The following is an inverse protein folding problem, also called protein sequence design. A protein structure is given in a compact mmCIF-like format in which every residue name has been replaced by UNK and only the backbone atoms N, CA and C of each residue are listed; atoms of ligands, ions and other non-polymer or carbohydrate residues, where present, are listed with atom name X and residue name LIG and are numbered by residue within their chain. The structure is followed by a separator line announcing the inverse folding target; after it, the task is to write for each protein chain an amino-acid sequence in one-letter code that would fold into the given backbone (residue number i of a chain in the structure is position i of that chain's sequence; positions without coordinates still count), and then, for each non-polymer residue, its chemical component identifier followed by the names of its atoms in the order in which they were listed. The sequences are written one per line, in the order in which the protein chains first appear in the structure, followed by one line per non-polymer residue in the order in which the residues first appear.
data_IF_113392791073
#
_entry.id   IF_113392791073
#
_cell.length_a   1.000
_cell.length_b   1.000
_cell.length_c   1.000
_cell.angle_alpha   90.00
_cell.angle_beta   90.00
_cell.angle_gamma   90.00
#
_symmetry.space_group_name_H-M   'P 1'
#
loop_
_entity.id
_entity.type
_entity.pdbx_description
1 polymer ?
2 non-polymer ?
3 non-polymer ?
4 water ?
#
# COMPACT_ATOMS: atom_id res chain seq x y z
N UNK A 1 -30.23 0.04 21.82
CA UNK A 1 -30.49 1.43 22.26
C UNK A 1 -29.60 2.41 21.50
N UNK A 2 -28.69 1.89 20.66
CA UNK A 2 -27.57 2.65 20.15
C UNK A 2 -26.67 1.69 19.37
N UNK A 3 -25.98 2.15 18.31
CA UNK A 3 -25.25 1.16 17.53
C UNK A 3 -23.82 1.54 17.14
N UNK A 4 -22.81 0.89 17.79
CA UNK A 4 -21.40 1.09 17.46
C UNK A 4 -20.99 0.53 16.10
N UNK A 5 -21.79 -0.38 15.53
CA UNK A 5 -21.51 -0.91 14.20
C UNK A 5 -21.58 0.21 13.20
N UNK A 6 -22.77 0.77 13.07
CA UNK A 6 -23.06 1.84 12.12
C UNK A 6 -22.10 2.99 12.38
N UNK A 7 -21.85 3.26 13.67
CA UNK A 7 -20.88 4.27 14.05
C UNK A 7 -19.54 3.92 13.43
N UNK A 8 -19.12 2.64 13.57
CA UNK A 8 -17.81 2.19 13.12
C UNK A 8 -17.68 2.26 11.60
N UNK A 9 -18.75 1.88 10.88
CA UNK A 9 -18.77 1.90 9.43
C UNK A 9 -18.67 3.34 8.91
N UNK A 10 -19.37 4.26 9.59
CA UNK A 10 -19.36 5.66 9.21
C UNK A 10 -17.92 6.19 9.34
N UNK A 11 -17.21 5.74 10.38
CA UNK A 11 -15.87 6.22 10.64
C UNK A 11 -14.90 5.67 9.59
N UNK A 12 -15.04 4.38 9.25
CA UNK A 12 -14.12 3.81 8.29
C UNK A 12 -14.34 4.49 6.93
N UNK A 13 -15.61 4.79 6.62
CA UNK A 13 -15.97 5.42 5.35
C UNK A 13 -15.33 6.81 5.27
N UNK A 14 -15.42 7.55 6.38
CA UNK A 14 -14.83 8.87 6.50
C UNK A 14 -13.32 8.80 6.28
N UNK A 15 -12.71 7.77 6.88
CA UNK A 15 -11.27 7.57 6.83
C UNK A 15 -10.84 7.31 5.38
N UNK A 16 -11.61 6.49 4.66
CA UNK A 16 -11.36 6.18 3.27
C UNK A 16 -11.46 7.46 2.43
N UNK A 17 -12.45 8.31 2.71
CA UNK A 17 -12.67 9.54 1.96
C UNK A 17 -11.49 10.49 2.22
N UNK A 18 -11.12 10.61 3.49
CA UNK A 18 -9.97 11.39 3.92
C UNK A 18 -8.71 10.96 3.18
N UNK A 19 -8.48 9.64 3.17
CA UNK A 19 -7.29 9.07 2.57
C UNK A 19 -7.24 9.38 1.08
N UNK A 20 -8.38 9.18 0.40
CA UNK A 20 -8.48 9.40 -1.03
C UNK A 20 -8.18 10.86 -1.36
N UNK A 21 -8.79 11.79 -0.64
CA UNK A 21 -8.60 13.21 -0.91
C UNK A 21 -7.14 13.56 -0.67
N UNK A 22 -6.56 13.01 0.40
CA UNK A 22 -5.18 13.29 0.74
C UNK A 22 -4.26 12.77 -0.36
N UNK A 23 -4.53 11.54 -0.85
CA UNK A 23 -3.69 10.95 -1.89
C UNK A 23 -3.75 11.77 -3.18
N UNK A 24 -4.93 12.28 -3.53
CA UNK A 24 -5.08 13.07 -4.74
C UNK A 24 -4.22 14.33 -4.64
N UNK A 25 -4.20 14.98 -3.47
CA UNK A 25 -3.45 16.20 -3.25
C UNK A 25 -1.95 15.97 -3.42
N UNK A 26 -1.50 14.74 -3.07
CA UNK A 26 -0.08 14.45 -3.24
C UNK A 26 0.17 13.77 -4.58
N UNK A 27 -0.86 13.61 -5.40
CA UNK A 27 -0.73 13.04 -6.73
C UNK A 27 -0.22 11.59 -6.65
N UNK A 28 -0.73 10.83 -5.68
CA UNK A 28 -0.29 9.45 -5.51
C UNK A 28 -1.52 8.58 -5.45
N UNK A 29 -2.57 9.01 -6.15
CA UNK A 29 -3.70 8.14 -6.40
C UNK A 29 -3.18 6.81 -6.94
N UNK A 30 -3.88 5.72 -6.61
CA UNK A 30 -3.51 4.38 -7.06
C UNK A 30 -2.44 3.74 -6.17
N UNK A 31 -1.65 4.55 -5.47
CA UNK A 31 -0.54 3.99 -4.71
C UNK A 31 -0.94 3.58 -3.30
N UNK A 32 -2.16 3.89 -2.85
CA UNK A 32 -2.57 3.66 -1.46
C UNK A 32 -2.33 2.21 -1.03
N UNK A 33 -2.62 1.23 -1.89
CA UNK A 33 -2.52 -0.19 -1.52
C UNK A 33 -1.32 -0.90 -2.14
N UNK A 34 -1.52 -2.06 -2.80
CA UNK A 34 -0.41 -2.89 -3.30
C UNK A 34 0.50 -2.27 -4.38
N UNK A 35 -0.01 -1.34 -5.21
CA UNK A 35 0.86 -0.68 -6.16
C UNK A 35 1.95 0.06 -5.37
N UNK A 36 1.51 0.84 -4.37
CA UNK A 36 2.44 1.63 -3.57
C UNK A 36 3.46 0.77 -2.84
N UNK A 37 3.02 -0.43 -2.37
CA UNK A 37 3.92 -1.31 -1.63
C UNK A 37 5.06 -1.73 -2.54
N UNK A 38 4.71 -2.14 -3.76
CA UNK A 38 5.65 -2.63 -4.75
C UNK A 38 6.56 -1.48 -5.23
N UNK A 39 5.98 -0.31 -5.46
CA UNK A 39 6.76 0.86 -5.87
C UNK A 39 7.81 1.18 -4.81
N UNK A 40 7.41 1.16 -3.53
CA UNK A 40 8.29 1.50 -2.42
C UNK A 40 9.32 0.40 -2.19
N UNK A 41 8.92 -0.84 -2.39
CA UNK A 41 9.89 -1.92 -2.30
C UNK A 41 10.96 -1.73 -3.38
N UNK A 42 10.52 -1.58 -4.64
CA UNK A 42 11.45 -1.46 -5.74
C UNK A 42 12.34 -0.25 -5.48
N UNK A 43 11.73 0.85 -5.00
CA UNK A 43 12.43 2.11 -4.77
C UNK A 43 13.53 1.96 -3.71
N UNK A 44 13.26 1.15 -2.67
CA UNK A 44 14.22 1.02 -1.57
C UNK A 44 15.27 -0.03 -1.86
N UNK A 45 15.05 -0.90 -2.86
CA UNK A 45 16.02 -1.96 -3.11
C UNK A 45 16.41 -1.99 -4.57
N UNK A 46 16.99 -0.91 -5.14
CA UNK A 46 17.28 -0.86 -6.57
C UNK A 46 18.50 -1.64 -7.06
N UNK A 47 19.34 -2.15 -6.16
CA UNK A 47 20.41 -3.07 -6.51
C UNK A 47 19.85 -4.41 -6.97
N UNK A 48 18.70 -4.82 -6.40
CA UNK A 48 18.22 -6.19 -6.53
C UNK A 48 17.18 -6.32 -7.64
N UNK A 49 17.09 -7.52 -8.21
CA UNK A 49 16.12 -7.87 -9.24
C UNK A 49 14.84 -8.36 -8.56
N UNK A 50 13.69 -8.15 -9.22
CA UNK A 50 12.41 -8.63 -8.76
C UNK A 50 11.66 -9.17 -9.97
N UNK A 51 11.47 -10.50 -10.01
CA UNK A 51 10.60 -11.12 -10.98
C UNK A 51 9.15 -10.92 -10.50
N UNK A 52 8.19 -11.23 -11.36
CA UNK A 52 6.81 -11.28 -10.92
C UNK A 52 6.69 -12.32 -9.79
N UNK A 53 7.40 -13.45 -9.93
CA UNK A 53 7.42 -14.48 -8.91
C UNK A 53 7.86 -13.91 -7.56
N UNK A 54 8.94 -13.11 -7.57
CA UNK A 54 9.35 -12.43 -6.34
C UNK A 54 8.25 -11.52 -5.79
N UNK A 55 7.57 -10.77 -6.68
CA UNK A 55 6.52 -9.85 -6.25
C UNK A 55 5.35 -10.60 -5.61
N UNK A 56 4.96 -11.75 -6.17
CA UNK A 56 3.96 -12.64 -5.55
C UNK A 56 4.32 -12.91 -4.09
N UNK A 57 5.54 -13.37 -3.86
CA UNK A 57 5.97 -13.73 -2.51
C UNK A 57 6.00 -12.50 -1.61
N UNK A 58 6.44 -11.32 -2.14
CA UNK A 58 6.64 -10.15 -1.30
C UNK A 58 5.30 -9.55 -0.90
N UNK A 59 4.32 -9.64 -1.79
CA UNK A 59 3.00 -9.11 -1.48
C UNK A 59 2.05 -10.15 -0.92
N UNK A 60 2.41 -11.45 -0.97
CA UNK A 60 1.58 -12.54 -0.54
C UNK A 60 0.27 -12.52 -1.34
N UNK A 61 0.42 -12.51 -2.66
CA UNK A 61 -0.75 -12.59 -3.53
C UNK A 61 -0.57 -13.77 -4.48
N UNK A 62 -1.63 -14.07 -5.23
CA UNK A 62 -1.66 -15.18 -6.16
C UNK A 62 -1.08 -14.72 -7.49
N UNK A 63 -0.94 -15.68 -8.40
CA UNK A 63 -0.28 -15.51 -9.67
C UNK A 63 -1.15 -14.59 -10.53
N UNK A 64 -2.48 -14.79 -10.48
CA UNK A 64 -3.43 -14.03 -11.30
C UNK A 64 -3.57 -12.58 -10.83
N UNK A 65 -3.56 -12.36 -9.52
CA UNK A 65 -3.60 -11.04 -8.91
C UNK A 65 -2.32 -10.27 -9.24
N UNK A 66 -1.16 -10.86 -8.92
CA UNK A 66 0.16 -10.30 -9.21
C UNK A 66 0.25 -9.90 -10.68
N UNK A 67 -0.25 -10.79 -11.54
CA UNK A 67 -0.29 -10.58 -12.98
C UNK A 67 -1.11 -9.33 -13.29
N UNK A 68 -2.29 -9.21 -12.67
CA UNK A 68 -3.15 -8.08 -12.99
C UNK A 68 -2.51 -6.80 -12.46
N UNK A 69 -2.02 -6.87 -11.23
CA UNK A 69 -1.38 -5.76 -10.54
C UNK A 69 -0.24 -5.19 -11.38
N UNK A 70 0.68 -6.03 -11.88
CA UNK A 70 1.86 -5.54 -12.56
C UNK A 70 1.52 -4.98 -13.94
N UNK A 71 0.54 -5.61 -14.62
CA UNK A 71 0.07 -5.11 -15.91
C UNK A 71 -0.50 -3.70 -15.75
N UNK A 72 -1.19 -3.45 -14.62
CA UNK A 72 -1.78 -2.15 -14.35
C UNK A 72 -0.69 -1.13 -14.00
N UNK A 73 0.30 -1.56 -13.22
CA UNK A 73 1.43 -0.72 -12.91
C UNK A 73 2.20 -0.34 -14.18
N UNK A 74 2.29 -1.28 -15.14
CA UNK A 74 2.95 -1.05 -16.41
C UNK A 74 2.14 -0.04 -17.25
N UNK A 75 0.81 -0.19 -17.24
CA UNK A 75 -0.11 0.74 -17.88
C UNK A 75 0.14 2.13 -17.34
N UNK A 76 0.15 2.27 -16.00
CA UNK A 76 0.40 3.52 -15.30
C UNK A 76 1.77 4.12 -15.65
N UNK A 77 2.68 3.27 -16.15
CA UNK A 77 4.02 3.73 -16.50
C UNK A 77 4.96 3.76 -15.30
N UNK A 78 4.56 3.12 -14.19
CA UNK A 78 5.35 3.07 -12.97
C UNK A 78 6.49 2.06 -13.06
N UNK A 79 6.31 1.02 -13.89
CA UNK A 79 7.29 -0.04 -14.00
C UNK A 79 7.36 -0.45 -15.47
N UNK A 80 8.54 -0.98 -15.85
CA UNK A 80 8.71 -1.80 -17.03
C UNK A 80 8.79 -3.29 -16.63
N UNK A 81 8.29 -4.17 -17.50
CA UNK A 81 8.33 -5.61 -17.35
C UNK A 81 9.19 -6.14 -18.51
N UNK A 82 10.35 -6.73 -18.20
CA UNK A 82 11.26 -7.17 -19.26
C UNK A 82 11.56 -8.65 -19.06
N UNK A 83 11.23 -9.55 -20.01
CA UNK A 83 11.50 -10.99 -19.83
C UNK A 83 13.01 -11.20 -19.73
N UNK A 84 13.42 -12.12 -18.85
CA UNK A 84 14.79 -12.60 -18.81
C UNK A 84 15.30 -12.92 -20.21
N UNK A 85 16.52 -12.48 -20.53
CA UNK A 85 17.13 -12.70 -21.83
C UNK A 85 17.42 -14.20 -22.02
N UNK A 86 17.84 -14.85 -20.93
CA UNK A 86 18.28 -16.23 -20.92
C UNK A 86 17.06 -17.14 -20.98
N UNK A 87 16.02 -16.78 -20.20
CA UNK A 87 14.77 -17.52 -20.09
C UNK A 87 13.58 -16.59 -20.18
N UNK A 88 12.98 -16.50 -21.38
CA UNK A 88 11.95 -15.52 -21.62
C UNK A 88 10.62 -15.99 -21.04
N UNK A 89 10.66 -16.50 -19.80
CA UNK A 89 9.49 -16.99 -19.09
C UNK A 89 9.50 -16.40 -17.68
N UNK A 90 10.71 -16.01 -17.25
CA UNK A 90 10.93 -15.20 -16.06
C UNK A 90 10.77 -13.74 -16.50
N UNK A 91 10.00 -12.95 -15.74
CA UNK A 91 9.68 -11.58 -16.10
C UNK A 91 10.19 -10.72 -14.96
N UNK A 92 11.08 -9.77 -15.29
CA UNK A 92 11.67 -8.86 -14.32
C UNK A 92 11.00 -7.49 -14.36
N UNK A 93 10.91 -6.84 -13.19
CA UNK A 93 10.24 -5.58 -12.98
C UNK A 93 11.31 -4.51 -12.72
N UNK A 94 11.11 -3.34 -13.36
CA UNK A 94 12.02 -2.20 -13.25
C UNK A 94 11.17 -0.97 -12.99
N UNK A 95 11.51 -0.26 -11.91
CA UNK A 95 10.83 0.98 -11.57
C UNK A 95 11.34 2.12 -12.49
N UNK A 96 10.45 2.74 -13.24
CA UNK A 96 10.78 3.73 -14.27
C UNK A 96 11.14 5.06 -13.61
N UNK A 97 11.61 6.01 -14.42
CA UNK A 97 11.73 7.38 -13.94
C UNK A 97 10.43 7.85 -13.26
N UNK A 98 9.27 7.66 -13.92
CA UNK A 98 8.02 8.08 -13.32
C UNK A 98 7.73 7.31 -12.02
N UNK A 99 8.10 6.02 -11.97
CA UNK A 99 7.87 5.23 -10.79
C UNK A 99 8.66 5.75 -9.59
N UNK A 100 9.89 6.20 -9.84
CA UNK A 100 10.73 6.80 -8.82
C UNK A 100 10.12 8.10 -8.29
N UNK A 101 9.62 8.95 -9.20
CA UNK A 101 8.93 10.18 -8.80
C UNK A 101 7.75 9.83 -7.91
N UNK A 102 6.94 8.85 -8.36
CA UNK A 102 5.77 8.45 -7.61
C UNK A 102 6.17 8.00 -6.21
N UNK A 103 7.29 7.28 -6.11
CA UNK A 103 7.77 6.79 -4.84
C UNK A 103 8.10 7.95 -3.89
N UNK A 104 8.77 8.98 -4.42
CA UNK A 104 9.24 10.08 -3.56
C UNK A 104 8.04 10.88 -3.07
N UNK A 105 7.06 11.13 -3.95
CA UNK A 105 5.81 11.74 -3.56
C UNK A 105 5.02 10.89 -2.57
N UNK A 106 5.07 9.55 -2.70
CA UNK A 106 4.35 8.67 -1.79
C UNK A 106 4.92 8.79 -0.39
N UNK A 107 6.25 8.85 -0.26
CA UNK A 107 6.91 8.94 1.03
C UNK A 107 6.46 10.21 1.75
N UNK A 108 6.41 11.34 1.01
CA UNK A 108 6.02 12.62 1.58
C UNK A 108 4.58 12.52 2.03
N UNK A 109 3.73 11.98 1.14
CA UNK A 109 2.34 11.75 1.43
C UNK A 109 2.21 11.03 2.77
N UNK A 110 3.00 9.99 2.97
CA UNK A 110 2.77 9.12 4.11
C UNK A 110 3.14 9.91 5.36
N UNK A 111 4.19 10.74 5.23
CA UNK A 111 4.71 11.50 6.37
C UNK A 111 3.67 12.51 6.83
N UNK A 112 3.08 13.23 5.88
CA UNK A 112 2.12 14.27 6.16
C UNK A 112 0.79 13.69 6.62
N UNK A 113 0.38 12.57 6.01
CA UNK A 113 -0.85 11.90 6.38
C UNK A 113 -0.82 11.49 7.86
N UNK A 114 0.27 10.87 8.31
CA UNK A 114 0.38 10.42 9.69
C UNK A 114 0.45 11.61 10.66
N UNK A 115 1.17 12.68 10.31
CA UNK A 115 1.27 13.89 11.13
C UNK A 115 -0.10 14.49 11.37
N UNK A 116 -0.87 14.65 10.30
CA UNK A 116 -2.22 15.16 10.38
C UNK A 116 -3.13 14.22 11.19
N UNK A 117 -3.09 12.91 10.88
CA UNK A 117 -4.03 11.96 11.44
C UNK A 117 -3.80 11.81 12.94
N UNK A 118 -2.52 11.78 13.33
CA UNK A 118 -2.13 11.33 14.67
C UNK A 118 -1.79 12.49 15.58
N UNK A 119 -2.04 13.73 15.13
CA UNK A 119 -1.92 14.91 15.95
C UNK A 119 -2.73 14.73 17.24
N UNK A 120 -2.04 14.86 18.39
CA UNK A 120 -2.63 14.88 19.72
C UNK A 120 -2.99 13.49 20.20
N UNK A 121 -2.21 12.48 19.77
CA UNK A 121 -2.38 11.10 20.16
C UNK A 121 -0.99 10.54 20.41
N UNK A 122 -0.78 9.96 21.60
CA UNK A 122 0.53 9.55 22.08
C UNK A 122 0.84 8.12 21.64
N UNK A 123 2.11 7.74 21.68
CA UNK A 123 2.53 6.39 21.30
C UNK A 123 1.83 5.39 22.22
N UNK A 124 1.50 5.82 23.45
CA UNK A 124 0.97 4.93 24.46
C UNK A 124 -0.50 4.68 24.18
N UNK A 125 -1.23 5.77 23.96
CA UNK A 125 -2.61 5.79 23.51
C UNK A 125 -2.82 4.87 22.31
N UNK A 126 -1.91 4.93 21.29
CA UNK A 126 -1.91 4.02 20.14
C UNK A 126 -1.75 2.57 20.56
N UNK A 127 -0.72 2.29 21.38
CA UNK A 127 -0.43 0.95 21.88
C UNK A 127 -1.66 0.39 22.63
N UNK A 128 -2.36 1.26 23.36
CA UNK A 128 -3.52 0.89 24.16
C UNK A 128 -4.67 0.53 23.21
N UNK A 129 -4.95 1.44 22.28
CA UNK A 129 -5.94 1.24 21.25
C UNK A 129 -5.69 -0.06 20.50
N UNK A 130 -4.42 -0.34 20.17
CA UNK A 130 -4.08 -1.52 19.39
C UNK A 130 -4.32 -2.78 20.22
N UNK A 131 -4.08 -2.67 21.53
CA UNK A 131 -4.30 -3.84 22.39
C UNK A 131 -5.79 -4.14 22.51
N UNK A 132 -6.59 -3.09 22.64
CA UNK A 132 -8.02 -3.21 22.81
C UNK A 132 -8.62 -3.87 21.56
N UNK A 133 -8.27 -3.34 20.37
CA UNK A 133 -8.85 -3.77 19.11
C UNK A 133 -8.58 -5.27 18.99
N UNK A 134 -7.38 -5.58 19.44
CA UNK A 134 -6.83 -6.88 19.26
C UNK A 134 -7.43 -7.86 20.27
N UNK A 135 -7.69 -7.40 21.50
CA UNK A 135 -8.41 -8.23 22.46
C UNK A 135 -9.85 -8.48 21.98
N UNK A 136 -10.51 -7.44 21.45
CA UNK A 136 -11.86 -7.56 20.91
C UNK A 136 -11.92 -8.69 19.89
N UNK A 137 -11.05 -8.61 18.87
CA UNK A 137 -10.99 -9.58 17.79
C UNK A 137 -10.84 -10.99 18.36
N UNK A 138 -9.95 -11.16 19.34
CA UNK A 138 -9.74 -12.46 19.97
C UNK A 138 -11.01 -12.93 20.67
N UNK A 139 -11.70 -12.02 21.38
CA UNK A 139 -12.86 -12.37 22.18
C UNK A 139 -13.99 -12.89 21.30
N UNK A 140 -14.02 -12.43 20.04
CA UNK A 140 -15.10 -12.77 19.12
C UNK A 140 -14.79 -14.11 18.47
N UNK A 141 -13.53 -14.30 18.06
CA UNK A 141 -13.06 -15.52 17.39
C UNK A 141 -13.54 -16.76 18.14
N UNK A 142 -14.48 -17.48 17.52
CA UNK A 142 -15.14 -18.66 18.06
C UNK A 142 -14.38 -19.92 17.63
X LIG B 1 2.90 3.88 10.72
X LIG B 1 1.76 2.78 6.08
X LIG B 1 -2.64 4.74 6.93
X LIG B 1 -1.82 4.45 11.71
X LIG B 1 2.97 3.43 9.40
X LIG B 1 4.09 2.82 8.82
X LIG B 1 3.77 2.50 7.53
X LIG B 1 2.45 2.94 7.28
X LIG B 1 4.68 1.82 6.52
X LIG B 1 5.40 2.51 9.51
X LIG B 1 6.31 3.73 9.53
X LIG B 1 7.64 3.26 10.06
X LIG B 1 8.54 2.86 9.28
X LIG B 1 7.86 3.28 11.30
X LIG B 1 0.46 3.29 5.94
X LIG B 1 -0.22 3.37 4.68
X LIG B 1 -1.44 3.94 4.91
X LIG B 1 -1.49 4.20 6.34
X LIG B 1 0.32 2.94 3.31
X LIG B 1 -2.56 4.26 4.00
X LIG B 1 -2.50 4.20 2.67
X LIG B 1 -2.80 4.74 8.30
X LIG B 1 -4.00 5.05 8.93
X LIG B 1 -3.77 4.97 10.30
X LIG B 1 -2.42 4.62 10.49
X LIG B 1 -5.25 5.37 8.14
X LIG B 1 -4.73 5.22 11.38
X LIG B 1 -6.00 5.56 11.11
X LIG B 1 -0.45 4.30 11.80
X LIG B 1 0.26 4.37 13.08
X LIG B 1 1.57 4.22 12.81
X LIG B 1 1.68 4.07 11.36
X LIG B 1 -0.35 4.58 14.44
X LIG B 1 2.70 4.23 13.79
X LIG B 1 3.31 5.63 13.72
X LIG B 1 4.76 5.65 14.10
X LIG B 1 5.07 5.91 15.30
X LIG B 1 5.64 5.42 13.22
X LIG B 1 1.95 3.48 8.46
X LIG B 1 -0.34 3.80 6.91
X LIG B 1 -1.85 4.47 9.25
X LIG B 1 0.44 4.13 10.79
X LIG B 1 0.07 3.97 8.95
X LIG C 1 -0.19 1.93 9.13
X LIG C 1 -0.83 1.00 9.28
#
# INVERSE_FOLDING_TARGET
MENPLQKARILVNQLEKYLDRYAKEYDVEHLAGPQGHLVMHLYKHPDKDMSIKDAEEILHISKSVASNLVKRMEKNGFIAIVPSKTDKRVKYLYLTHLGKQKATQFEIFLEKLHSTMLAGITKEEIRTTKKVIRTLAKNMAMEDFDSLEVLFQ
HEM CHA CHB CHC CHD C1A C2A C3A C4A CMA CAA CBA CGA O1A O2A C1B C2B C3B C4B CMB CAB CBB C1C C2C C3C C4C CMC CAC CBC C1D C2D C3D C4D CMD CAD CBD CGD O1D O2D NA NB NC ND FE
CYN C N
#
